data_IF_249829772404
#
_entry.id   IF_249829772404
#
_cell.length_a   1.000
_cell.length_b   1.000
_cell.length_c   1.000
_cell.angle_alpha   90.00
_cell.angle_beta   90.00
_cell.angle_gamma   90.00
#
_symmetry.space_group_name_H-M   'P 1'
#
loop_
_entity.id
_entity.type
_entity.pdbx_description
1 polymer ?
#
# COMPACT_ATOMS: atom_id res chain seq x y z
N UNK A 1 -2.92 -7.90 13.60
CA UNK A 1 -4.65 -7.47 13.14
C UNK A 1 -4.85 -8.49 12.41
N UNK A 2 -6.17 -8.78 12.44
CA UNK A 2 -7.31 -9.75 11.33
C UNK A 2 -8.11 -9.35 10.98
N UNK A 3 -9.28 -10.00 9.59
CA UNK A 3 -9.80 -9.29 8.90
C UNK A 3 -10.55 -10.61 8.90
N UNK A 4 -12.02 -10.73 8.91
CA UNK A 4 -12.55 -12.05 8.49
C UNK A 4 -14.24 -11.42 7.66
N UNK A 5 -13.91 -11.97 6.51
CA UNK A 5 -15.51 -11.50 5.81
C UNK A 5 -16.35 -12.89 6.33
N UNK A 6 -17.42 -12.72 7.14
CA UNK A 6 -18.48 -14.06 7.54
C UNK A 6 -19.40 -14.19 6.15
N UNK A 7 -19.28 -13.22 5.03
CA UNK A 7 -20.72 -13.33 4.33
C UNK A 7 -19.80 -13.19 2.51
N UNK A 8 -18.72 -14.03 2.99
CA UNK A 8 -18.10 -13.83 1.31
C UNK A 8 -18.53 -14.24 0.15
N UNK A 9 -19.65 -14.44 -0.10
CA UNK A 9 -20.86 -14.49 -1.07
C UNK A 9 -21.42 -13.13 -1.44
N UNK A 10 -21.43 -12.35 -0.07
CA UNK A 10 -22.13 -11.05 -0.46
C UNK A 10 -21.05 -10.03 -0.10
N UNK A 11 -19.73 -10.02 -0.62
CA UNK A 11 -18.92 -9.00 -0.70
C UNK A 11 -18.04 -9.34 -1.76
N UNK A 12 -17.77 -8.42 -3.21
CA UNK A 12 -17.96 -9.16 -4.50
C UNK A 12 -16.48 -8.80 -4.92
N UNK A 13 -15.93 -7.79 -4.34
CA UNK A 13 -14.49 -7.12 -4.89
C UNK A 13 -13.29 -6.87 -3.60
N UNK A 14 -13.91 -6.24 -2.46
CA UNK A 14 -12.88 -6.06 -1.22
C UNK A 14 -13.00 -7.32 -0.67
N UNK A 15 -11.45 -7.48 -0.34
CA UNK A 15 -10.70 -9.03 0.06
C UNK A 15 -9.86 -8.44 1.38
N UNK A 16 -9.95 -9.83 2.35
CA UNK A 16 -9.52 -8.80 4.08
C UNK A 16 -8.30 -8.59 3.54
N UNK A 17 -7.06 -9.09 3.08
CA UNK A 17 -5.94 -8.44 2.81
C UNK A 17 -6.15 -7.25 2.22
N UNK A 18 -7.16 -6.53 1.76
CA UNK A 18 -7.62 -5.12 1.30
C UNK A 18 -8.05 -4.36 2.15
N UNK A 19 -8.75 -5.15 3.08
CA UNK A 19 -8.84 -3.91 4.48
C UNK A 19 -8.15 -4.09 5.27
N UNK A 20 -7.51 -5.41 5.33
CA UNK A 20 -5.51 -5.21 6.62
C UNK A 20 -4.48 -4.08 5.94
N UNK A 21 -4.37 -3.77 4.62
CA UNK A 21 -4.11 -2.92 3.84
C UNK A 21 -3.98 -1.54 4.29
N UNK A 22 -5.74 -1.34 3.96
CA UNK A 22 -6.42 0.11 4.19
C UNK A 22 -6.15 0.27 5.69
N UNK A 23 -6.63 -1.15 6.58
CA UNK A 23 -6.58 -0.40 8.28
C UNK A 23 -5.06 -0.20 8.60
N UNK A 24 -4.09 -0.92 7.85
CA UNK A 24 -2.75 -0.16 8.50
C UNK A 24 -2.66 1.19 7.94
N UNK A 25 -3.01 1.47 6.66
CA UNK A 25 -3.17 3.34 6.43
C UNK A 25 -3.99 3.99 7.24
N UNK A 26 -5.45 3.23 7.99
CA UNK A 26 -5.55 4.25 8.99
C UNK A 26 -4.73 4.38 10.49
N UNK A 27 -3.62 3.68 10.34
CA UNK A 27 -3.02 3.39 12.18
C UNK A 27 -3.18 2.43 12.59
N UNK A 28 -4.06 1.29 12.11
CA UNK A 28 -4.57 0.41 13.09
C UNK A 28 -3.81 -0.71 12.84
N UNK A 29 -2.87 -1.28 14.62
CA UNK A 29 -1.47 -2.01 14.41
C UNK A 29 -2.93 -3.03 14.60
N UNK A 30 -3.59 -3.18 15.86
CA UNK A 30 -4.15 -4.32 16.61
C UNK A 30 -5.85 -4.01 16.19
N UNK A 31 -6.56 -4.70 15.62
CA UNK A 31 -7.70 -4.66 15.37
C UNK A 31 -8.11 -6.03 14.82
N UNK A 32 -9.65 -6.66 15.70
CA UNK A 32 -10.15 -7.98 15.21
C UNK A 32 -11.57 -7.16 14.17
N UNK A 33 -11.37 -7.38 12.94
CA UNK A 33 -12.85 -6.80 12.01
C UNK A 33 -13.06 -8.00 11.51
N UNK A 34 -14.41 -7.74 11.93
CA UNK A 34 -15.45 -8.74 11.21
C UNK A 34 -16.31 -8.16 10.33
N UNK A 35 -16.72 -8.29 8.83
CA UNK A 35 -17.37 -7.53 8.09
C UNK A 35 -18.10 -8.49 7.39
N UNK A 36 -19.40 -7.76 7.43
CA UNK A 36 -20.83 -8.87 7.02
C UNK A 36 -21.58 -7.61 5.91
N UNK A 37 -22.81 -8.47 4.93
CA UNK A 37 -23.34 -8.05 4.19
C UNK A 37 -24.56 -9.13 3.88
N UNK A 38 -25.81 -8.41 4.18
CA UNK A 38 -27.28 -9.39 4.49
C UNK A 38 -27.28 -9.38 2.60
N UNK A 39 -26.62 -8.93 1.98
CA UNK A 39 -27.00 -8.70 0.55
C UNK A 39 -25.41 -8.14 -0.37
N UNK A 40 -25.51 -8.53 -1.65
CA UNK A 40 -24.49 -8.71 -2.34
C UNK A 40 -23.88 -7.12 -2.85
N UNK A 41 -22.48 -6.78 -2.16
CA UNK A 41 -22.03 -5.45 -2.23
C UNK A 41 -20.64 -5.54 -2.45
N UNK A 42 -20.25 -4.47 -3.19
CA UNK A 42 -18.24 -4.71 -3.17
C UNK A 42 -17.44 -4.59 -2.17
N UNK A 43 -18.13 -4.09 -1.09
CA UNK A 43 -17.64 -4.04 -0.08
C UNK A 43 -16.57 -2.69 0.48
N UNK A 44 -16.64 -2.27 -0.54
CA UNK A 44 -16.08 -0.46 0.50
C UNK A 44 -16.42 0.19 1.22
N UNK A 45 -17.88 0.25 1.45
CA UNK A 45 -18.23 1.12 2.25
C UNK A 45 -18.24 1.00 3.52
N UNK A 46 -17.51 -0.80 3.74
CA UNK A 46 -17.51 -1.06 5.18
C UNK A 46 -15.83 -0.49 5.73
N UNK A 47 -15.48 -0.03 5.05
CA UNK A 47 -13.50 0.24 5.46
C UNK A 47 -14.66 2.33 6.16
N UNK A 48 -15.29 2.66 5.67
CA UNK A 48 -16.08 3.64 6.49
C UNK A 48 -16.53 3.30 7.96
N UNK A 49 -17.47 2.32 7.80
CA UNK A 49 -17.65 1.82 9.42
C UNK A 49 -16.46 1.10 10.17
N UNK A 50 -15.43 1.53 10.01
CA UNK A 50 -14.50 0.74 10.95
C UNK A 50 -14.02 1.80 11.41
N UNK A 51 -13.65 3.38 10.38
CA UNK A 51 -13.16 4.18 11.09
C UNK A 51 -14.02 4.86 11.86
N UNK A 52 -15.37 4.74 11.76
CA UNK A 52 -16.55 5.83 12.29
C UNK A 52 -16.41 4.80 14.27
N UNK A 53 -16.25 3.39 13.65
CA UNK A 53 -16.60 2.38 14.79
C UNK A 53 -15.27 2.71 15.51
N UNK A 54 -14.03 3.10 15.59
CA UNK A 54 -12.70 3.23 15.82
C UNK A 54 -12.74 4.91 16.29
N UNK A 55 -13.36 5.71 15.98
CA UNK A 55 -13.74 6.95 16.50
C UNK A 55 -15.09 7.14 17.58
N UNK A 56 -15.77 6.16 17.39
CA UNK A 56 -16.64 6.00 18.78
C UNK A 56 -16.09 5.57 19.91
N UNK A 57 -14.94 4.87 20.00
CA UNK A 57 -14.07 4.10 20.54
C UNK A 57 -13.76 5.15 20.73
N UNK A 58 -13.26 6.44 21.20
CA UNK A 58 -11.91 6.95 21.00
C UNK A 58 -10.79 7.00 20.40
N UNK A 59 -10.55 6.50 19.31
CA UNK A 59 -9.54 6.56 18.87
C UNK A 59 -9.38 7.60 17.73
N UNK A 60 -8.43 8.70 17.45
CA UNK A 60 -8.74 10.01 16.72
C UNK A 60 -7.81 9.26 15.31
N UNK A 61 -8.71 9.12 14.14
CA UNK A 61 -8.29 8.66 13.04
C UNK A 61 -8.50 10.11 11.80
N UNK A 62 -7.25 10.58 11.54
CA UNK A 62 -7.07 11.69 10.99
C UNK A 62 -7.63 11.44 9.01
N UNK A 63 -8.50 12.74 9.35
CA UNK A 63 -9.21 12.88 7.90
C UNK A 63 -7.91 12.39 6.59
N UNK A 64 -6.97 12.65 7.01
CA UNK A 64 -5.94 12.53 5.69
C UNK A 64 -6.12 10.85 6.01
N UNK A 65 -5.69 10.50 6.99
CA UNK A 65 -5.62 9.02 6.78
C UNK A 65 -6.86 8.12 6.14
N UNK A 66 -8.06 8.33 6.63
CA UNK A 66 -8.82 8.15 5.95
C UNK A 66 -8.97 8.51 4.32
N UNK A 67 -8.87 9.00 3.95
CA UNK A 67 -8.90 9.68 2.36
C UNK A 67 -7.68 8.57 1.70
N UNK A 68 -6.79 8.64 2.08
CA UNK A 68 -5.75 7.39 1.81
C UNK A 68 -6.31 5.73 1.94
N UNK A 69 -6.69 5.69 3.26
CA UNK A 69 -6.72 4.20 3.38
C UNK A 69 -8.33 3.62 2.43
N UNK A 70 -9.40 4.93 1.65
CA UNK A 70 -10.25 4.77 1.07
C UNK A 70 -9.66 5.02 -0.63
N UNK A 71 -8.50 5.85 -0.79
CA UNK A 71 -7.81 5.91 -2.15
C UNK A 71 -7.27 4.75 -2.23
N UNK A 72 -6.99 3.92 -1.52
CA UNK A 72 -6.01 2.60 -1.35
C UNK A 72 -7.06 1.39 -1.70
N UNK A 73 -7.65 1.46 -1.27
CA UNK A 73 -9.13 0.47 -0.84
C UNK A 73 -9.57 0.22 -2.52
N UNK A 74 -10.12 1.75 -3.18
CA UNK A 74 -10.40 1.91 -4.17
C UNK A 74 -9.33 1.33 -5.22
N UNK A 75 -8.12 1.59 -5.10
CA UNK A 75 -6.99 1.35 -6.07
C UNK A 75 -6.82 -0.45 -6.95
N UNK A 76 -6.95 -0.93 -5.18
CA UNK A 76 -6.47 -2.33 -4.85
C UNK A 76 -8.19 -3.08 -5.59
N UNK A 77 -9.00 -2.49 -5.53
CA UNK A 77 -10.34 -3.18 -5.34
C UNK A 77 -10.63 -3.20 -7.00
N UNK A 78 -10.13 -1.87 -7.96
CA UNK A 78 -10.18 -1.78 -9.31
C UNK A 78 -9.23 -2.19 -10.26
N UNK A 79 -7.83 -2.56 -9.31
CA UNK A 79 -7.10 -3.63 -10.40
C UNK A 79 -7.49 -4.98 -9.94
N UNK A 80 -7.62 -5.80 -8.69
CA UNK A 80 -8.00 -6.48 -8.87
C UNK A 80 -9.52 -6.90 -9.55
N UNK A 81 -10.45 -6.34 -9.84
CA UNK A 81 -11.48 -6.76 -10.57
C UNK A 81 -11.45 -6.61 -12.02
N UNK A 82 -10.48 -6.27 -12.36
CA UNK A 82 -10.12 -5.51 -13.88
C UNK A 82 -8.96 -6.99 -14.06
N UNK A 83 -8.18 -7.45 -13.40
CA UNK A 83 -7.49 -8.28 -13.76
C UNK A 83 -7.82 -9.79 -13.36
N UNK A 84 -8.72 -9.91 -12.35
CA UNK A 84 -9.53 -11.24 -12.40
C UNK A 84 -9.28 -12.36 -13.42
N UNK A 85 -8.36 -13.67 -13.46
CA UNK A 85 -8.19 -14.21 -14.33
C UNK A 85 -7.03 -14.14 -15.69
N UNK A 86 -6.41 -12.71 -15.19
CA UNK A 86 -5.18 -12.73 -16.20
C UNK A 86 -4.24 -13.62 -15.83
N UNK A 87 -3.70 -14.03 -16.65
CA UNK A 87 -2.44 -14.87 -16.54
C UNK A 87 -1.09 -14.10 -16.03
N UNK A 88 -0.64 -14.86 -14.72
CA UNK A 88 0.56 -13.87 -14.09
C UNK A 88 -0.12 -13.20 -12.93
N UNK A 89 -1.36 -12.60 -13.05
CA UNK A 89 -1.89 -11.59 -11.54
C UNK A 89 -2.58 -12.42 -10.66
N UNK A 90 -2.36 -11.82 -9.56
CA UNK A 90 -2.07 -12.41 -8.26
C UNK A 90 -2.43 -11.55 -7.23
N UNK A 91 -3.96 -11.30 -6.44
CA UNK A 91 -3.52 -10.53 -5.77
C UNK A 91 -3.35 -10.19 -4.36
N UNK A 92 -2.79 -11.34 -3.78
CA UNK A 92 -1.63 -11.57 -2.84
C UNK A 92 -0.50 -10.81 -2.99
N UNK A 93 0.10 -11.20 -4.35
CA UNK A 93 1.13 -10.25 -4.94
C UNK A 93 1.12 -8.98 -4.91
N UNK A 94 -0.04 -8.07 -4.99
CA UNK A 94 -0.24 -6.88 -5.63
C UNK A 94 -0.40 -6.41 -3.64
N UNK A 95 -1.03 -7.25 -2.86
CA UNK A 95 -1.02 -6.43 -1.31
C UNK A 95 -0.06 -6.57 -0.77
N UNK A 96 1.15 -7.78 -1.25
CA UNK A 96 2.40 -7.19 -0.41
C UNK A 96 2.89 -6.74 -1.44
N UNK A 97 3.10 -6.04 -2.43
CA UNK A 97 3.76 -5.14 -3.53
C UNK A 97 3.73 -3.90 -2.69
N UNK A 98 2.65 -3.76 -2.24
CA UNK A 98 1.60 -2.61 -1.98
C UNK A 98 2.60 -2.36 -0.44
N UNK A 99 2.24 -3.40 0.40
CA UNK A 99 3.14 -3.03 1.75
C UNK A 99 4.57 -2.42 1.46
N UNK A 100 5.73 -3.11 0.45
CA UNK A 100 6.84 -2.38 -0.09
C UNK A 100 7.18 -1.31 -0.18
N UNK A 101 6.01 -1.22 -1.17
CA UNK A 101 5.99 0.60 -1.51
C UNK A 101 5.56 1.21 -0.90
N UNK A 102 4.71 0.91 0.49
CA UNK A 102 4.06 2.15 1.47
C UNK A 102 5.83 2.04 2.58
N UNK A 103 6.24 1.27 2.37
CA UNK A 103 7.54 0.80 3.04
C UNK A 103 8.92 2.01 2.79
N UNK A 104 8.71 1.72 1.45
CA UNK A 104 9.98 2.62 0.52
C UNK A 104 9.64 3.94 0.53
N UNK A 105 8.47 3.99 0.54
CA UNK A 105 8.06 5.73 0.49
C UNK A 105 8.44 6.14 1.81
N UNK A 106 7.71 5.70 2.51
CA UNK A 106 8.37 5.99 4.49
C UNK A 106 9.72 6.41 4.47
N UNK A 107 10.29 5.44 4.20
CA UNK A 107 11.79 5.44 4.10
C UNK A 107 12.67 6.75 3.08
N UNK A 108 12.10 7.00 2.28
CA UNK A 108 11.64 8.10 1.34
C UNK A 108 11.55 9.75 2.20
N UNK A 109 10.35 9.31 2.53
CA UNK A 109 10.09 10.62 3.02
C UNK A 109 9.65 11.55 2.43
N UNK A 110 8.78 12.87 3.03
CA UNK A 110 8.19 13.85 2.62
C UNK A 110 8.62 14.45 1.29
N UNK A 111 10.33 14.65 1.14
CA UNK A 111 10.59 15.10 0.19
C UNK A 111 11.19 14.64 -1.05
N UNK A 112 10.47 13.37 -1.46
CA UNK A 112 10.05 12.54 -2.79
C UNK A 112 9.43 12.85 -3.71
N UNK A 113 10.05 13.27 -5.29
CA UNK A 113 9.42 13.55 -6.00
C UNK A 113 8.54 12.42 -6.87
N UNK A 114 7.34 12.42 -7.60
CA UNK A 114 6.23 11.40 -8.00
C UNK A 114 7.45 11.10 -8.84
N UNK A 115 8.10 11.06 -9.42
CA UNK A 115 8.99 10.35 -10.93
C UNK A 115 9.47 9.78 -9.70
N UNK A 116 9.84 9.86 -8.87
CA UNK A 116 10.87 8.89 -7.71
C UNK A 116 10.04 7.82 -7.06
N UNK A 117 8.63 8.30 -6.45
CA UNK A 117 7.65 7.49 -6.16
C UNK A 117 7.68 6.24 -7.57
N UNK A 118 7.61 6.99 -8.74
CA UNK A 118 6.85 5.98 -10.02
C UNK A 118 8.19 5.13 -10.32
N UNK A 119 9.51 5.27 -9.77
CA UNK A 119 10.21 3.75 -9.98
C UNK A 119 10.40 3.31 -8.82
N UNK A 120 9.77 3.75 -7.88
CA UNK A 120 9.77 2.78 -6.33
C UNK A 120 8.47 1.79 -6.70
N UNK A 121 7.52 2.36 -7.11
CA UNK A 121 5.95 1.62 -7.55
C UNK A 121 6.81 0.38 -8.69
N UNK A 122 7.56 0.96 -9.74
CA UNK A 122 7.63 -0.12 -10.63
C UNK A 122 8.56 -0.82 -10.75
N UNK A 123 9.79 -0.91 -10.01
CA UNK A 123 11.43 -1.54 -9.61
C UNK A 123 10.04 -2.38 -8.78
N UNK A 124 9.20 -2.36 -7.69
CA UNK A 124 8.91 -3.52 -6.55
C UNK A 124 7.66 -4.25 -7.45
N UNK A 125 7.16 -3.54 -8.67
CA UNK A 125 5.76 -4.45 -9.70
C UNK A 125 6.71 -5.77 -10.34
N UNK A 126 7.34 -5.22 -10.43
CA UNK A 126 8.86 -5.77 -10.69
C UNK A 126 9.21 -7.25 -10.44
N UNK A 127 9.17 -6.79 -9.36
CA UNK A 127 10.42 -8.07 -8.18
C UNK A 127 9.17 -8.85 -8.20
N UNK A 128 7.54 -8.51 -8.17
CA UNK A 128 6.56 -9.06 -7.85
C UNK A 128 5.97 -9.57 -9.39
N UNK A 129 6.78 -9.58 -10.18
CA UNK A 129 5.98 -10.26 -11.43
C UNK A 129 5.19 -9.55 -12.02
N UNK A 130 4.24 -8.19 -11.79
CA UNK A 130 3.50 -7.64 -12.28
C UNK A 130 3.03 -6.57 -13.04
N UNK A 131 4.57 -5.95 -12.96
CA UNK A 131 4.82 -5.03 -13.86
C UNK A 131 4.35 -5.10 -15.59
N UNK A 132 4.83 -6.07 -16.24
CA UNK A 132 4.36 -6.27 -17.46
C UNK A 132 2.88 -7.08 -17.01
N UNK A 133 2.25 -7.04 -16.71
CA UNK A 133 0.77 -8.15 -16.28
C UNK A 133 -0.35 -6.38 -16.13
N UNK A 134 -0.04 -5.45 -15.23
CA UNK A 134 -0.67 -4.41 -15.21
C UNK A 134 -0.50 -3.57 -16.03
N UNK A 135 -1.89 -2.45 -16.16
CA UNK A 135 -1.31 -1.21 -17.25
C UNK A 135 -0.65 -0.06 -16.64
N UNK A 136 -0.61 0.83 -17.28
CA UNK A 136 -0.12 1.91 -17.51
C UNK A 136 -1.19 2.45 -16.25
N UNK A 137 -2.41 2.72 -16.58
CA UNK A 137 -3.31 2.98 -16.02
C UNK A 137 -3.40 3.06 -14.39
N UNK A 138 -3.16 1.59 -14.65
CA UNK A 138 -3.44 0.78 -12.70
C UNK A 138 -1.81 1.11 -12.39
N UNK A 139 -0.84 1.43 -12.75
CA UNK A 139 0.00 1.22 -12.02
C UNK A 139 0.19 3.39 -11.97
N UNK A 140 -0.49 3.66 -12.56
CA UNK A 140 -0.21 5.90 -12.07
C UNK A 140 -1.83 5.34 -10.96
N UNK A 141 -2.30 4.90 -10.96
CA UNK A 141 -3.02 4.59 -9.46
C UNK A 141 -2.36 4.32 -8.37
N UNK A 142 -1.41 3.13 -8.51
CA UNK A 142 -0.19 3.36 -7.70
C UNK A 142 0.46 4.13 -7.28
N UNK A 143 1.18 4.71 -8.27
CA UNK A 143 1.95 6.09 -8.28
C UNK A 143 1.05 7.01 -7.49
N UNK A 144 -0.28 6.98 -7.83
CA UNK A 144 -0.43 8.93 -7.19
C UNK A 144 -1.26 8.10 -5.88
N UNK A 145 -1.42 6.83 -5.14
CA UNK A 145 -1.29 6.66 -3.71
C UNK A 145 -0.28 6.63 -3.33
N UNK A 146 0.47 6.12 -3.52
CA UNK A 146 2.06 6.31 -2.83
C UNK A 146 2.71 7.43 -2.82
N UNK A 147 2.57 8.21 -3.64
CA UNK A 147 2.66 9.85 -4.05
C UNK A 147 1.84 10.38 -2.86
N UNK A 148 0.30 10.70 -2.84
CA UNK A 148 -0.13 11.09 -1.37
C UNK A 148 0.05 10.62 -0.32
N UNK A 149 0.14 9.30 0.24
CA UNK A 149 0.80 8.60 0.74
C UNK A 149 2.76 9.03 1.69
N UNK A 150 3.29 9.71 0.88
CA UNK A 150 4.48 10.15 1.15
C UNK A 150 4.02 11.43 1.80
N UNK A 151 2.85 12.54 1.72
CA UNK A 151 2.93 13.54 2.01
C UNK A 151 2.22 13.70 3.46
N UNK A 152 1.70 12.77 3.81
CA UNK A 152 0.92 11.88 5.04
C UNK A 152 1.75 11.57 6.60
N UNK A 153 1.19 12.40 7.31
CA UNK A 153 1.71 12.03 8.50
C UNK A 153 2.39 10.60 9.43
N UNK A 154 0.97 9.71 8.51
CA UNK A 154 1.11 8.56 8.93
C UNK A 154 2.54 7.55 8.63
N UNK A 155 3.40 8.07 7.89
CA UNK A 155 4.56 7.32 7.57
C UNK A 155 5.74 8.31 8.62
N UNK A 156 5.74 8.96 9.05
CA UNK A 156 6.77 9.38 10.52
C UNK A 156 6.55 8.75 11.46
N UNK A 157 4.88 7.79 11.53
CA UNK A 157 4.14 6.48 12.83
C UNK A 157 5.54 5.82 13.29
N UNK A 158 5.94 5.50 14.52
CA UNK A 158 6.94 4.45 14.65
C UNK A 158 6.48 3.01 14.29
N UNK A 159 5.75 2.73 14.32
CA UNK A 159 4.28 1.81 14.44
C UNK A 159 4.00 1.22 12.99
N UNK A 160 4.11 1.95 12.04
CA UNK A 160 3.65 2.14 10.60
C UNK A 160 4.54 0.83 10.20
N UNK A 161 5.85 1.13 9.96
CA UNK A 161 6.65 0.22 9.18
C UNK A 161 6.66 -1.35 9.63
N UNK A 162 6.64 -1.56 11.17
CA UNK A 162 6.64 -2.41 11.98
C UNK A 162 4.92 -3.51 11.09
N UNK A 163 4.45 -2.46 11.36
CA UNK A 163 2.50 -2.85 11.01
C UNK A 163 2.84 -3.72 9.61
N UNK A 164 2.91 -3.12 8.67
CA UNK A 164 3.18 -3.32 7.25
C UNK A 164 4.36 -4.23 7.50
N UNK A 165 5.33 -4.89 7.75
CA UNK A 165 6.33 -5.95 7.72
C UNK A 165 5.64 -7.20 8.35
N UNK A 166 4.67 -7.04 9.69
CA UNK A 166 3.60 -7.90 9.71
C UNK A 166 2.54 -8.36 9.08
N UNK A 167 2.05 -7.27 8.27
CA UNK A 167 1.30 -7.45 7.52
C UNK A 167 1.57 -8.74 6.00
N UNK A 168 2.66 -8.13 5.72
CA UNK A 168 3.67 -8.89 4.44
C UNK A 168 3.41 -10.04 5.26
N UNK A 169 4.10 -10.55 6.13
CA UNK A 169 4.39 -11.98 6.55
C UNK A 169 3.30 -12.90 7.05
N UNK A 170 2.43 -12.41 7.67
CA UNK A 170 1.17 -13.11 7.41
C UNK A 170 0.29 -13.05 6.11
N UNK A 171 0.57 -12.27 5.41
CA UNK A 171 -0.11 -12.46 3.75
C UNK A 171 0.82 -13.76 3.15
N UNK A 172 2.26 -13.59 3.43
CA UNK A 172 3.15 -14.36 2.52
C UNK A 172 2.70 -15.65 3.56
N UNK A 173 2.91 -15.68 4.68
CA UNK A 173 2.61 -17.45 5.21
C UNK A 173 1.11 -17.82 5.18
N UNK A 174 0.15 -17.56 4.47
CA UNK A 174 -1.22 -18.05 3.87
C UNK A 174 -1.25 -17.98 2.28
N UNK A 175 -0.31 -17.12 1.71
CA UNK A 175 -0.20 -17.72 0.27
C UNK A 175 1.27 -18.05 -0.01
N UNK A 176 1.88 -19.02 0.75
CA UNK A 176 3.05 -19.04 0.56
C UNK A 176 3.59 -19.94 -0.88
N UNK A 177 2.76 -20.59 -1.54
CA UNK A 177 2.98 -21.16 -2.87
C UNK A 177 2.81 -19.86 -4.01
N UNK A 178 2.13 -18.84 -3.71
CA UNK A 178 2.18 -17.69 -4.64
C UNK A 178 3.71 -16.88 -4.80
N UNK A 179 4.29 -16.94 -3.58
CA UNK A 179 5.30 -15.99 -3.22
C UNK A 179 6.35 -16.99 -3.60
N UNK A 180 6.64 -18.10 -4.08
CA UNK A 180 7.74 -19.05 -4.56
C UNK A 180 8.82 -18.31 -5.78
N UNK A 181 9.80 -17.90 -5.44
CA UNK A 181 10.53 -17.83 -6.61
C UNK A 181 10.68 -16.09 -6.03
N UNK A 182 9.78 -15.71 -5.72
CA UNK A 182 9.75 -13.94 -5.81
C UNK A 182 10.51 -14.15 -4.18
N UNK A 183 11.77 -12.58 -4.77
CA UNK A 183 12.64 -11.93 -3.70
C UNK A 183 11.40 -11.17 -2.78
N UNK A 184 11.62 -12.25 -1.35
CA UNK A 184 10.67 -11.07 -0.38
C UNK A 184 11.52 -10.30 0.72
N UNK A 185 12.81 -10.19 0.19
CA UNK A 185 13.81 -9.57 1.17
C UNK A 185 14.28 -8.33 -0.08
N UNK A 186 13.32 -7.98 -0.95
CA UNK A 186 13.50 -6.79 -1.90
C UNK A 186 13.01 -5.84 -0.82
N UNK A 187 13.92 -4.73 -1.63
CA UNK A 187 14.13 -3.01 -0.75
C UNK A 187 14.35 -2.66 -2.12
N UNK A 188 13.15 -1.71 -1.89
CA UNK A 188 12.90 -0.49 -2.75
C UNK A 188 14.02 0.11 -2.94
N UNK A 189 14.53 0.28 -1.41
CA UNK A 189 14.86 1.16 -1.52
C UNK A 189 16.67 1.15 -1.65
N UNK A 190 17.37 -0.05 -1.52
CA UNK A 190 18.65 -0.70 -2.30
C UNK A 190 18.02 -0.83 -3.72
N UNK A 191 17.31 -0.93 -4.36
CA UNK A 191 16.85 -0.93 -5.86
C UNK A 191 17.26 0.67 -6.00
N UNK A 192 16.94 2.06 -5.56
CA UNK A 192 17.64 3.25 -5.15
C UNK A 192 19.25 3.37 -5.50
N UNK A 193 19.59 2.68 -4.40
CA UNK A 193 20.86 2.31 -4.48
C UNK A 193 21.51 1.63 -4.99
N UNK A 194 21.03 0.64 -6.41
CA UNK A 194 21.74 0.08 -7.37
C UNK A 194 21.91 1.08 -8.73
N UNK A 195 20.92 2.29 -8.09
CA UNK A 195 21.04 3.66 -9.10
C UNK A 195 21.78 4.61 -8.42
N UNK A 196 23.14 3.95 -8.17
CA UNK A 196 23.98 5.23 -7.24
C UNK A 196 24.12 6.67 -8.20
N UNK A 197 23.74 6.68 -9.35
CA UNK A 197 23.41 8.22 -10.17
C UNK A 197 21.94 8.82 -9.60
N UNK A 198 21.44 8.16 -9.55
CA UNK A 198 19.64 8.73 -8.97
C UNK A 198 19.84 9.59 -7.65
N UNK A 199 19.87 8.92 -6.67
CA UNK A 199 20.16 9.09 -5.40
C UNK A 199 20.94 10.41 -4.95
N UNK A 200 22.29 10.57 -5.54
CA UNK A 200 23.38 11.16 -5.29
C UNK A 200 22.83 12.66 -6.37
N UNK A 201 21.77 12.52 -7.52
CA UNK A 201 21.45 13.79 -8.04
C UNK A 201 20.05 14.19 -7.32
N UNK A 202 19.13 13.39 -6.10
CA UNK A 202 18.32 13.59 -6.04
C UNK A 202 19.07 14.40 -4.70
N UNK A 203 19.45 13.86 -4.02
CA UNK A 203 20.49 14.52 -2.37
C UNK A 203 21.03 15.92 -3.08
N UNK A 204 21.71 15.83 -3.99
CA UNK A 204 22.71 16.90 -4.65
C UNK A 204 21.70 18.16 -4.60
N UNK A 205 20.44 17.42 -5.17
CA UNK A 205 19.29 18.62 -5.89
C UNK A 205 18.44 19.57 -4.63
N UNK A 206 18.14 18.50 -3.51
CA UNK A 206 17.94 18.74 -2.22
C UNK A 206 18.94 19.90 -1.19
N UNK A 207 20.36 19.27 -1.62
CA UNK A 207 21.18 20.59 -1.12
C UNK A 207 21.45 21.53 -1.47
N UNK A 208 21.28 21.27 -3.21
CA UNK A 208 21.98 22.60 -3.83
C UNK A 208 20.15 23.53 -4.07
N UNK A 209 18.86 22.99 -3.69
CA UNK A 209 17.91 23.73 -3.15
C UNK A 209 18.19 24.44 -2.09
N UNK A 210 18.32 23.83 -0.90
CA UNK A 210 18.73 24.83 0.39
C UNK A 210 19.89 25.69 0.25
N UNK A 211 20.85 25.70 -0.33
CA UNK A 211 22.03 26.07 -1.05
C UNK A 211 21.64 27.36 -1.52
N UNK A 212 20.49 27.49 -2.15
CA UNK A 212 20.08 28.44 -3.32
C UNK A 212 18.61 29.39 -2.38
N UNK A 213 18.15 28.55 -1.21
CA UNK A 213 17.16 29.32 0.06
C UNK A 213 17.60 30.11 0.89
N UNK A 214 19.12 29.86 0.92
CA UNK A 214 19.74 30.41 2.56
C UNK A 214 20.97 31.06 1.91
N UNK A 215 21.26 31.53 0.58
CA UNK A 215 21.65 32.74 0.00
C UNK A 215 20.95 33.46 -0.92
#
# INVERSE_FOLDING_TARGET
MTVNIVTPENITKVTEDMYRNAAVTLGIEHAAITVASPIAVTGESALAGIYYSLEENGADVSDESKELAQEELEALSTINSENQGTDGYDADKLNVALTDIKSAVADAGDGVSKEDVRKIVEETLDNYELKDVLSSDQITLIVNFAFNLSKSSIIDSSSFKSTLASLKDSIVSNASSTFKGINLNFDATDALESSKGFLANIWQAIVNFFKNLFN
#
